data_IF_011247908582
#
_entry.id   IF_011247908582
#
_cell.length_a   1.000
_cell.length_b   1.000
_cell.length_c   1.000
_cell.angle_alpha   90.00
_cell.angle_beta   90.00
_cell.angle_gamma   90.00
#
_symmetry.space_group_name_H-M   'P 1'
#
loop_
_entity.id
_entity.type
_entity.pdbx_description
1 polymer ?
#
# COMPACT_ATOMS: atom_id res chain seq x y z
N UNK A 1 -7.14 1.47 5.05
CA UNK A 1 -5.89 2.38 3.98
C UNK A 1 -4.80 1.59 4.44
N UNK A 2 -3.76 1.60 5.60
CA UNK A 2 -2.67 1.51 5.82
C UNK A 2 -2.24 -0.10 4.82
N UNK A 3 -3.33 -1.02 5.58
CA UNK A 3 -2.77 -2.20 5.14
C UNK A 3 -3.04 -2.92 3.91
N UNK A 4 -4.12 -2.40 3.20
CA UNK A 4 -3.57 -2.59 1.86
C UNK A 4 -2.70 -1.82 1.07
N UNK A 5 -1.78 -1.16 1.41
CA UNK A 5 -0.79 -0.53 0.63
C UNK A 5 0.29 -1.37 1.14
N UNK A 6 0.05 -1.44 2.73
CA UNK A 6 1.49 -2.67 3.34
C UNK A 6 1.44 -4.06 2.52
N UNK A 7 0.21 -4.71 2.11
CA UNK A 7 -0.74 -5.46 1.09
C UNK A 7 0.29 -5.54 0.02
N UNK A 8 -0.16 -4.41 -0.59
CA UNK A 8 0.28 -3.92 -2.25
C UNK A 8 1.92 -4.02 -2.56
N UNK A 9 2.57 -3.78 -1.00
CA UNK A 9 4.25 -3.52 -1.18
C UNK A 9 4.50 -4.48 -0.94
N UNK A 10 4.44 -5.54 0.19
CA UNK A 10 4.73 -6.65 0.21
C UNK A 10 4.97 -7.85 -1.27
N UNK A 11 3.56 -7.59 -2.04
CA UNK A 11 3.77 -8.40 -3.21
C UNK A 11 4.11 -7.80 -4.28
N UNK A 12 4.50 -6.46 -4.17
CA UNK A 12 5.10 -6.02 -5.41
C UNK A 12 6.11 -5.07 -5.45
N UNK A 13 6.88 -5.28 -4.35
CA UNK A 13 7.87 -4.48 -4.12
C UNK A 13 8.61 -5.54 -3.92
N UNK A 14 8.38 -5.94 -2.40
CA UNK A 14 9.66 -6.81 -1.60
C UNK A 14 10.46 -8.19 -2.35
N UNK A 15 9.64 -8.59 -3.30
CA UNK A 15 9.97 -10.00 -3.73
C UNK A 15 10.71 -9.93 -4.96
N UNK A 16 11.31 -8.72 -5.63
CA UNK A 16 12.61 -8.81 -6.27
C UNK A 16 13.41 -8.26 -5.45
N UNK A 17 13.41 -7.32 -4.34
CA UNK A 17 14.85 -7.39 -3.63
C UNK A 17 14.96 -8.58 -2.65
N UNK A 18 14.04 -9.66 -2.62
CA UNK A 18 14.60 -10.61 -1.49
C UNK A 18 15.25 -11.57 -2.58
N UNK A 19 14.82 -11.61 -3.65
CA UNK A 19 15.69 -12.68 -5.10
C UNK A 19 17.07 -12.03 -5.36
N UNK A 20 16.61 -10.99 -5.15
CA UNK A 20 18.60 -10.21 -5.42
C UNK A 20 19.51 -10.41 -4.89
N UNK A 21 18.96 -10.31 -3.30
CA UNK A 21 19.78 -10.45 -2.14
C UNK A 21 20.06 -11.90 -1.92
N UNK A 22 18.96 -12.80 -2.06
CA UNK A 22 19.22 -14.39 -1.99
C UNK A 22 20.19 -15.14 -3.17
N UNK A 23 20.12 -14.35 -4.40
CA UNK A 23 20.97 -14.76 -5.62
C UNK A 23 22.25 -13.86 -5.26
N UNK A 24 22.83 -12.83 -4.36
CA UNK A 24 24.06 -12.56 -4.08
C UNK A 24 24.59 -13.44 -2.98
N UNK A 25 23.81 -14.10 -2.03
CA UNK A 25 24.38 -14.87 -1.07
C UNK A 25 24.49 -16.08 -1.32
N UNK A 26 23.70 -16.54 -2.55
CA UNK A 26 24.31 -18.16 -3.30
C UNK A 26 25.58 -17.70 -4.70
N UNK A 27 25.78 -16.36 -4.97
CA UNK A 27 26.83 -16.57 -5.44
C UNK A 27 28.21 -15.81 -4.73
N UNK A 28 27.78 -15.55 -3.90
CA UNK A 28 29.39 -15.55 -2.63
C UNK A 28 29.52 -14.35 -2.85
N UNK A 29 28.62 -13.68 -3.28
CA UNK A 29 29.44 -11.97 -3.65
C UNK A 29 29.36 -11.12 -2.69
N UNK A 30 29.09 -11.70 -1.53
CA UNK A 30 29.65 -10.86 -0.18
C UNK A 30 29.08 -12.07 1.38
N UNK A 31 30.18 -11.95 1.84
CA UNK A 31 29.93 -12.61 2.97
C UNK A 31 29.72 -11.81 4.55
N UNK A 32 28.21 -12.96 4.75
CA UNK A 32 27.36 -12.68 6.18
C UNK A 32 27.93 -12.35 7.22
N UNK A 33 29.27 -13.60 7.06
CA UNK A 33 29.72 -14.00 7.96
C UNK A 33 30.52 -12.79 9.13
N UNK A 34 31.25 -12.48 7.53
CA UNK A 34 32.19 -11.37 7.49
C UNK A 34 31.40 -9.80 8.01
N UNK A 35 32.22 -9.12 9.28
CA UNK A 35 31.33 -8.27 9.65
C UNK A 35 31.81 -7.38 9.10
N UNK A 36 33.08 -6.84 8.69
CA UNK A 36 33.47 -5.60 7.57
C UNK A 36 32.67 -5.55 6.29
N UNK A 37 32.46 -6.52 5.63
CA UNK A 37 31.68 -7.17 4.30
C UNK A 37 30.38 -6.88 4.99
N UNK A 38 29.60 -7.45 5.57
CA UNK A 38 28.52 -7.34 6.02
C UNK A 38 27.70 -5.40 6.72
N UNK A 39 28.62 -4.77 6.98
CA UNK A 39 28.64 -3.73 7.62
C UNK A 39 28.68 -2.35 6.56
N UNK A 40 29.81 -2.90 5.55
CA UNK A 40 29.79 -2.06 4.09
C UNK A 40 28.44 -2.38 3.06
N UNK A 41 28.02 -3.65 2.90
CA UNK A 41 26.95 -3.63 2.33
C UNK A 41 25.59 -2.95 2.52
N UNK A 42 25.68 -3.00 4.15
CA UNK A 42 24.20 -2.17 4.78
C UNK A 42 24.87 -0.51 4.75
N UNK A 43 25.83 -0.29 4.28
CA UNK A 43 25.98 1.23 4.27
C UNK A 43 25.77 1.57 3.03
N UNK A 44 25.79 1.04 1.89
CA UNK A 44 25.46 0.90 0.76
C UNK A 44 23.77 1.08 0.37
N UNK A 45 23.51 -0.22 1.11
CA UNK A 45 22.36 -0.80 0.29
C UNK A 45 21.21 -0.14 0.93
N UNK A 46 21.39 0.03 2.47
CA UNK A 46 20.16 0.89 3.21
C UNK A 46 19.74 2.21 2.51
N UNK A 47 20.76 3.32 2.09
CA UNK A 47 20.19 4.44 1.53
C UNK A 47 19.78 4.21 0.10
N UNK A 48 20.12 3.08 -0.36
CA UNK A 48 19.81 2.48 -1.60
C UNK A 48 18.14 2.18 -2.01
N UNK A 49 17.88 1.43 -0.81
CA UNK A 49 16.68 1.33 -0.48
C UNK A 49 15.60 2.04 -0.30
N UNK A 50 16.18 3.11 0.86
CA UNK A 50 15.15 4.39 1.10
C UNK A 50 14.95 5.20 -0.02
N UNK A 51 15.76 5.34 -1.03
CA UNK A 51 15.33 6.01 -2.09
C UNK A 51 14.64 4.95 -3.29
N UNK A 52 14.66 3.85 -3.46
CA UNK A 52 13.51 2.92 -3.65
C UNK A 52 11.92 3.23 -3.22
N UNK A 53 12.31 3.32 -2.15
CA UNK A 53 11.28 3.23 -1.26
C UNK A 53 10.28 4.47 -1.47
N UNK A 54 11.47 5.67 -1.33
CA UNK A 54 10.82 7.09 -1.64
C UNK A 54 10.24 7.47 -3.51
N UNK A 55 10.85 6.38 -4.12
CA UNK A 55 10.53 6.56 -5.30
C UNK A 55 8.90 5.73 -5.77
N UNK A 56 8.92 4.72 -5.23
CA UNK A 56 7.72 4.04 -5.01
C UNK A 56 6.59 4.67 -3.92
N UNK A 57 6.76 5.34 -2.94
CA UNK A 57 5.63 6.40 -2.56
C UNK A 57 5.40 6.96 -3.50
N UNK A 58 6.23 7.93 -3.85
CA UNK A 58 5.76 9.04 -4.96
C UNK A 58 5.10 8.23 -6.37
N UNK A 59 5.61 7.56 -6.56
CA UNK A 59 4.36 6.52 -7.68
C UNK A 59 3.21 6.17 -7.39
N UNK A 60 3.22 5.92 -6.03
CA UNK A 60 1.49 5.67 -5.46
C UNK A 60 1.29 6.90 -5.30
N UNK A 61 1.72 7.96 -4.54
CA UNK A 61 1.16 9.23 -4.55
C UNK A 61 0.91 9.54 -5.79
N UNK A 62 1.13 10.00 -6.40
CA UNK A 62 1.56 10.85 -7.76
C UNK A 62 0.55 9.73 -9.15
N UNK A 63 0.19 8.29 -8.59
CA UNK A 63 -0.69 7.84 -9.67
C UNK A 63 -2.12 8.06 -9.39
N UNK A 64 -2.75 9.38 -10.77
CA UNK A 64 -3.83 9.39 -10.38
C UNK A 64 -4.55 8.28 -10.38
N UNK A 65 -6.05 8.35 -9.36
CA UNK A 65 -6.89 7.35 -8.83
C UNK A 65 -7.82 7.07 -10.19
N UNK A 66 -7.51 6.07 -10.91
CA UNK A 66 -7.97 6.06 -11.87
C UNK A 66 -9.96 5.58 -11.60
N UNK A 67 -10.82 6.58 -12.16
CA UNK A 67 -12.48 6.64 -11.86
C UNK A 67 -12.52 5.54 -12.17
N UNK A 68 -13.32 4.63 -11.54
CA UNK A 68 -13.64 3.32 -12.25
C UNK A 68 -15.14 3.80 -12.85
N UNK A 69 -15.70 3.69 -14.26
CA UNK A 69 -16.47 4.46 -14.62
C UNK A 69 -17.83 3.21 -14.67
N UNK A 70 -17.48 1.91 -14.03
CA UNK A 70 -18.14 0.47 -13.60
C UNK A 70 -18.73 0.55 -12.54
N UNK A 71 -18.00 1.67 -11.88
CA UNK A 71 -18.40 1.45 -9.99
C UNK A 71 -19.83 1.97 -9.61
N UNK A 72 -20.72 1.13 -9.62
CA UNK A 72 -22.27 1.67 -8.92
C UNK A 72 -21.56 1.88 -7.68
N UNK A 73 -21.97 3.24 -6.98
CA UNK A 73 -21.49 4.11 -6.13
C UNK A 73 -23.40 3.98 -5.74
N UNK A 74 -23.48 3.53 -4.03
CA UNK A 74 -25.10 3.89 -3.61
C UNK A 74 -25.05 5.07 -3.96
N UNK A 75 -26.21 5.74 -5.01
CA UNK A 75 -26.67 6.62 -5.49
C UNK A 75 -27.65 7.69 -3.76
N UNK A 76 -26.77 8.51 -3.18
CA UNK A 76 -27.31 9.07 -2.17
C UNK A 76 -27.46 7.89 -0.61
N UNK A 77 -28.38 8.93 -0.03
CA UNK A 77 -28.98 7.79 0.78
C UNK A 77 -29.84 6.89 0.61
N UNK A 78 -29.70 6.25 0.74
CA UNK A 78 -30.81 4.64 0.13
C UNK A 78 -31.97 5.19 0.03
N UNK A 79 -32.89 4.96 -1.12
CA UNK A 79 -34.36 5.63 -1.19
C UNK A 79 -35.14 5.24 -0.06
N UNK A 80 -34.65 3.65 -0.41
CA UNK A 80 -35.56 2.61 0.88
C UNK A 80 -35.27 3.16 1.88
N UNK A 81 -34.39 3.32 2.83
CA UNK A 81 -34.01 4.05 4.19
C UNK A 81 -35.38 5.41 4.17
N UNK A 82 -35.48 5.84 3.12
CA UNK A 82 -36.51 6.84 2.87
C UNK A 82 -38.04 6.78 3.07
N UNK A 83 -37.88 5.44 2.20
CA UNK A 83 -39.60 4.94 1.96
C UNK A 83 -39.85 3.94 2.83
N UNK A 84 -39.01 3.79 3.56
CA UNK A 84 -39.51 2.66 4.86
C UNK A 84 -38.72 2.60 5.92
N UNK A 85 -38.89 3.78 7.01
CA UNK A 85 -38.00 4.32 8.05
C UNK A 85 -37.50 3.20 9.27
N UNK A 86 -39.32 2.66 9.41
CA UNK A 86 -39.37 1.67 10.16
C UNK A 86 -38.77 0.20 10.07
N UNK A 87 -38.02 0.24 9.09
CA UNK A 87 -37.43 -1.49 9.14
C UNK A 87 -35.89 -0.79 9.58
N UNK A 88 -35.30 0.24 9.57
CA UNK A 88 -34.47 0.35 10.01
C UNK A 88 -34.03 1.39 11.38
N UNK A 89 -34.77 1.14 11.70
CA UNK A 89 -34.99 2.17 13.35
C UNK A 89 -34.63 4.30 13.33
N UNK A 90 -34.71 4.42 12.08
CA UNK A 90 -34.19 5.88 11.71
C UNK A 90 -34.67 6.80 12.42
N UNK A 91 -33.82 7.89 13.35
CA UNK A 91 -34.71 8.97 14.08
C UNK A 91 -34.36 10.06 12.20
N UNK A 92 -35.97 10.65 11.61
CA UNK A 92 -34.99 11.77 11.32
C UNK A 92 -35.43 12.92 12.21
N UNK A 93 -33.71 13.66 12.03
CA UNK A 93 -33.23 14.98 12.10
C UNK A 93 -33.54 15.97 11.52
N UNK A 94 -34.55 16.24 10.52
CA UNK A 94 -34.53 17.55 9.94
C UNK A 94 -34.67 18.67 10.43
N UNK A 95 -33.42 19.53 10.42
CA UNK A 95 -33.20 20.78 10.75
C UNK A 95 -34.17 21.63 10.03
N UNK A 96 -35.20 22.55 10.42
CA UNK A 96 -36.15 23.53 9.89
C UNK A 96 -35.09 25.10 10.35
N UNK A 97 -34.20 25.33 8.40
CA UNK A 97 -34.31 26.54 9.02
C UNK A 97 -35.25 27.48 8.42
#
# INVERSE_FOLDING_TARGET
MLEITWSMMRHQFTPGFENILDEGVNNSWYDTSNLLQALVFWWIFIPWVQAELEAYRNCVNLTVKCQDCNKILPHGVPQHMLEYPEEYAVLDFKARF
#
